data_IF_639819475775
#
_entry.id   IF_639819475775
#
_cell.length_a   1.000
_cell.length_b   1.000
_cell.length_c   1.000
_cell.angle_alpha   90.00
_cell.angle_beta   90.00
_cell.angle_gamma   90.00
#
_symmetry.space_group_name_H-M   'P 1'
#
loop_
_entity.id
_entity.type
_entity.pdbx_description
1 polymer ?
#
# COMPACT_ATOMS: atom_id res chain seq x y z
N UNK A 1 -10.97 43.23 -3.25
CA UNK A 1 -11.34 41.99 -3.45
C UNK A 1 -11.70 41.42 -2.16
N UNK A 2 -12.43 40.80 -2.01
CA UNK A 2 -12.80 40.10 -0.69
C UNK A 2 -12.33 38.19 -1.06
N UNK A 3 -11.77 37.56 -0.38
CA UNK A 3 -11.45 36.31 -0.48
C UNK A 3 -10.78 36.03 0.50
N UNK A 4 -11.81 35.06 1.08
CA UNK A 4 -12.23 34.54 2.27
C UNK A 4 -11.50 32.61 2.07
N UNK A 5 -10.81 32.07 2.50
CA UNK A 5 -10.02 31.34 2.28
C UNK A 5 -9.69 29.91 3.61
N UNK A 6 -10.15 28.54 3.34
CA UNK A 6 -9.60 27.67 4.71
C UNK A 6 -9.14 26.58 3.56
N UNK A 7 -8.07 26.25 4.96
CA UNK A 7 -7.30 25.16 4.66
C UNK A 7 -7.37 24.16 5.45
N UNK A 8 -7.05 22.68 5.57
CA UNK A 8 -7.13 21.56 6.54
C UNK A 8 -5.87 20.33 6.37
N UNK A 9 -5.46 20.11 7.47
CA UNK A 9 -4.46 19.12 7.85
C UNK A 9 -5.09 17.83 8.65
N UNK A 10 -5.05 16.72 8.76
CA UNK A 10 -4.70 16.12 10.02
C UNK A 10 -3.45 15.17 10.67
N UNK A 11 -3.32 15.07 11.58
CA UNK A 11 -1.95 14.61 11.85
C UNK A 11 -2.75 13.29 13.26
N UNK A 12 -2.00 12.61 13.33
CA UNK A 12 -1.92 11.35 12.14
C UNK A 12 -2.88 10.96 10.93
N UNK A 13 -2.03 11.17 10.06
CA UNK A 13 -3.25 10.62 8.60
C UNK A 13 -4.10 9.26 8.68
N UNK A 14 -3.26 8.35 9.90
CA UNK A 14 -4.04 7.30 10.26
C UNK A 14 -4.02 6.92 11.72
N UNK A 15 -5.13 5.59 12.05
CA UNK A 15 -5.69 6.06 13.69
C UNK A 15 -6.24 4.88 13.62
N UNK A 16 -6.17 4.10 15.15
CA UNK A 16 -7.16 2.98 15.57
C UNK A 16 -7.59 3.60 16.51
N UNK A 17 -8.42 2.60 16.44
CA UNK A 17 -9.45 3.13 18.26
C UNK A 17 -9.16 3.43 19.22
N UNK A 18 -9.44 4.50 19.80
CA UNK A 18 -8.70 4.97 21.06
C UNK A 18 -7.51 5.91 20.99
N UNK A 19 -7.11 5.76 19.56
CA UNK A 19 -5.81 6.94 19.42
C UNK A 19 -6.24 8.58 19.12
N UNK A 20 -5.34 9.54 19.19
CA UNK A 20 -6.05 10.78 19.25
C UNK A 20 -5.72 11.15 17.74
N UNK A 21 -6.36 11.65 17.35
CA UNK A 21 -6.05 12.58 15.95
C UNK A 21 -6.28 14.12 15.88
N UNK A 22 -5.95 14.96 15.51
CA UNK A 22 -5.95 16.45 15.56
C UNK A 22 -5.85 16.83 14.15
N UNK A 23 -6.91 17.76 13.89
CA UNK A 23 -7.39 18.81 12.67
C UNK A 23 -6.85 20.16 12.90
N UNK A 24 -6.34 20.30 12.18
CA UNK A 24 -5.66 21.95 12.33
C UNK A 24 -6.33 22.42 10.83
N UNK A 25 -7.49 23.37 11.05
CA UNK A 25 -7.60 24.40 9.95
C UNK A 25 -6.74 25.98 9.81
N UNK A 26 -6.72 26.63 8.82
CA UNK A 26 -5.92 27.84 8.69
C UNK A 26 -7.19 27.96 8.01
N UNK A 27 -7.71 29.27 8.66
CA UNK A 27 -8.53 30.48 8.03
C UNK A 27 -8.12 31.70 7.47
N UNK A 28 -8.09 32.22 6.42
CA UNK A 28 -7.39 33.69 5.95
C UNK A 28 -8.27 34.28 5.01
N UNK A 29 -8.10 35.46 4.90
CA UNK A 29 -8.56 36.33 3.90
C UNK A 29 -7.39 36.71 2.65
N UNK A 30 -7.23 35.92 1.56
CA UNK A 30 -6.29 36.14 0.34
C UNK A 30 -6.37 37.55 -0.04
N UNK A 31 -7.51 38.10 0.21
CA UNK A 31 -8.24 40.14 -0.55
C UNK A 31 -7.29 40.82 0.09
N UNK A 32 -8.17 42.22 -0.42
CA UNK A 32 -7.37 43.36 -0.07
C UNK A 32 -8.68 43.88 0.70
N UNK A 33 -9.47 43.77 0.94
CA UNK A 33 -10.94 44.52 1.47
C UNK A 33 -11.59 43.24 2.69
N UNK A 34 -12.05 43.57 3.93
CA UNK A 34 -12.90 42.66 4.44
C UNK A 34 -13.89 41.62 4.36
N UNK A 35 -14.09 41.06 4.81
CA UNK A 35 -14.64 39.67 4.26
C UNK A 35 -15.98 39.60 5.83
N UNK A 36 -17.53 39.74 5.77
CA UNK A 36 -18.22 40.28 6.85
C UNK A 36 -18.86 38.76 6.64
N UNK A 37 -19.35 38.09 8.02
CA UNK A 37 -20.17 37.10 8.50
C UNK A 37 -19.37 35.51 7.90
N UNK A 38 -17.71 35.71 8.48
CA UNK A 38 -17.23 34.66 7.94
C UNK A 38 -17.53 33.29 9.27
N UNK A 39 -17.87 32.48 8.58
CA UNK A 39 -18.35 30.83 9.67
C UNK A 39 -17.20 29.91 8.75
N UNK A 40 -16.88 29.19 9.57
CA UNK A 40 -16.45 27.87 9.34
C UNK A 40 -16.99 26.93 9.71
N UNK A 41 -17.79 25.71 9.28
CA UNK A 41 -18.19 24.36 9.81
C UNK A 41 -17.36 23.81 9.54
N UNK A 42 -17.29 22.66 10.26
CA UNK A 42 -16.80 21.06 10.28
C UNK A 42 -17.13 19.94 10.77
N UNK A 43 -18.05 19.45 10.10
CA UNK A 43 -19.06 17.81 10.62
C UNK A 43 -18.02 16.95 10.15
N UNK A 44 -17.61 16.29 11.53
CA UNK A 44 -16.17 14.96 11.72
C UNK A 44 -17.25 13.96 11.63
N UNK A 45 -16.84 13.16 10.60
CA UNK A 45 -16.86 11.77 10.61
C UNK A 45 -17.57 11.19 12.08
N UNK A 46 -18.51 10.26 11.97
CA UNK A 46 -18.73 9.89 13.49
C UNK A 46 -18.49 8.70 14.36
N UNK A 47 -17.10 8.09 13.71
CA UNK A 47 -16.08 7.44 14.28
C UNK A 47 -14.97 8.50 14.93
N UNK A 48 -15.28 9.60 14.86
CA UNK A 48 -14.23 10.61 15.83
C UNK A 48 -15.35 11.32 16.78
N UNK A 49 -14.57 11.13 17.75
CA UNK A 49 -15.29 11.78 19.18
C UNK A 49 -14.68 13.26 19.34
N UNK A 50 -14.88 13.97 18.92
CA UNK A 50 -14.06 15.84 19.81
C UNK A 50 -14.10 15.93 21.57
N UNK A 51 -12.84 15.62 21.96
CA UNK A 51 -12.52 16.13 23.29
C UNK A 51 -11.55 17.59 23.13
N UNK A 52 -11.61 18.08 22.43
CA UNK A 52 -11.49 19.94 22.27
C UNK A 52 -10.90 20.64 21.25
N UNK A 53 -11.10 22.14 21.24
CA UNK A 53 -11.44 23.05 20.08
C UNK A 53 -11.06 24.10 20.88
N UNK A 54 -9.87 24.45 20.04
CA UNK A 54 -9.29 25.78 20.04
C UNK A 54 -8.71 26.52 19.30
N UNK A 55 -9.06 27.92 19.11
CA UNK A 55 -8.78 28.79 18.03
C UNK A 55 -7.56 29.83 18.88
N UNK A 56 -6.69 30.52 17.60
CA UNK A 56 -5.47 30.67 17.78
C UNK A 56 -5.15 32.01 16.36
N UNK A 57 -5.06 32.95 16.79
CA UNK A 57 -6.00 34.35 18.15
C UNK A 57 -7.05 33.99 18.99
N UNK A 58 -6.54 33.82 20.05
CA UNK A 58 -8.35 33.91 21.01
C UNK A 58 -9.34 34.78 20.48
N UNK A 59 -10.07 34.99 19.90
CA UNK A 59 -11.70 35.83 19.83
C UNK A 59 -12.64 34.94 19.63
N UNK A 60 -12.82 34.75 17.84
CA UNK A 60 -13.96 34.10 17.42
C UNK A 60 -14.47 32.64 18.23
N UNK A 61 -15.79 32.76 18.67
CA UNK A 61 -16.65 31.72 19.72
C UNK A 61 -16.34 30.34 18.53
N UNK A 62 -16.47 29.81 19.72
CA UNK A 62 -16.45 28.13 18.79
C UNK A 62 -18.41 27.58 19.39
N UNK A 63 -18.72 27.01 18.75
CA UNK A 63 -20.10 26.09 19.23
C UNK A 63 -19.77 24.75 18.78
N UNK A 64 -19.88 23.73 19.44
CA UNK A 64 -19.75 22.25 19.42
C UNK A 64 -21.30 21.83 19.31
N UNK A 65 -21.54 21.07 18.60
CA UNK A 65 -23.32 20.58 18.30
C UNK A 65 -22.96 18.93 17.37
N UNK A 66 -23.17 18.05 18.95
CA UNK A 66 -22.92 16.34 18.11
C UNK A 66 -21.60 15.87 17.34
N UNK A 67 -20.89 16.38 16.34
CA UNK A 67 -19.72 16.07 15.62
C UNK A 67 -19.63 17.43 14.99
N UNK A 68 -20.38 18.55 14.73
CA UNK A 68 -20.05 19.69 14.12
C UNK A 68 -19.71 20.55 15.29
N UNK A 69 -18.81 21.15 14.62
CA UNK A 69 -17.90 21.97 15.03
C UNK A 69 -17.95 23.12 13.90
N UNK A 70 -18.63 24.58 14.88
CA UNK A 70 -18.49 26.20 13.94
C UNK A 70 -18.04 27.07 14.64
N UNK A 71 -17.17 27.46 13.77
CA UNK A 71 -16.42 28.93 14.63
C UNK A 71 -16.62 29.96 13.33
N UNK A 72 -17.25 31.17 14.04
CA UNK A 72 -17.86 32.66 13.87
C UNK A 72 -16.89 33.60 13.89
N UNK A 73 -16.47 33.88 12.87
CA UNK A 73 -15.14 35.08 12.91
C UNK A 73 -15.70 36.65 12.43
N UNK A 74 -16.95 36.67 12.69
CA UNK A 74 -17.64 37.72 12.22
C UNK A 74 -16.95 38.22 11.00
N UNK A 75 -16.12 39.60 10.97
CA UNK A 75 -15.28 40.85 10.27
C UNK A 75 -14.16 39.62 10.28
N UNK A 76 -13.56 39.25 9.07
CA UNK A 76 -12.03 38.36 8.61
C UNK A 76 -11.43 39.56 8.00
N UNK A 77 -10.64 40.81 8.45
CA UNK A 77 -9.66 41.62 8.02
C UNK A 77 -9.00 41.05 6.74
N UNK A 78 -8.61 41.67 5.88
CA UNK A 78 -6.97 41.37 4.95
C UNK A 78 -5.89 40.94 6.15
N UNK A 79 -5.12 39.86 5.67
CA UNK A 79 -4.04 39.26 6.42
C UNK A 79 -4.16 39.07 7.40
N UNK A 80 -5.26 38.62 8.41
CA UNK A 80 -5.44 37.70 9.45
C UNK A 80 -5.90 36.44 8.46
N UNK A 81 -4.81 36.16 10.67
CA UNK A 81 -4.97 34.39 9.89
C UNK A 81 -5.62 33.62 11.37
N UNK A 82 -6.64 32.86 11.13
CA UNK A 82 -6.93 31.83 12.58
C UNK A 82 -6.28 30.47 12.24
N UNK A 83 -5.69 29.70 13.24
CA UNK A 83 -5.87 28.73 13.17
C UNK A 83 -6.92 27.79 13.97
N UNK A 84 -7.52 27.19 13.97
CA UNK A 84 -8.50 26.37 14.42
C UNK A 84 -8.20 24.75 14.99
N UNK A 85 -7.52 24.32 15.91
CA UNK A 85 -7.11 23.30 16.24
C UNK A 85 -8.27 22.11 16.65
N UNK A 86 -8.41 21.06 16.12
CA UNK A 86 -10.04 20.22 16.66
C UNK A 86 -9.30 18.95 16.71
N UNK A 87 -9.12 18.38 18.00
CA UNK A 87 -8.94 17.57 18.84
C UNK A 87 -10.22 16.04 18.79
N UNK A 88 -9.49 14.82 18.48
CA UNK A 88 -10.26 13.80 18.52
C UNK A 88 -9.78 12.64 19.12
N UNK A 89 -10.38 12.08 19.87
CA UNK A 89 -10.17 10.22 20.20
C UNK A 89 -11.37 9.39 18.63
N UNK A 90 -10.45 8.09 18.34
CA UNK A 90 -11.08 7.41 17.46
C UNK A 90 -12.03 6.43 18.03
N UNK A 91 -13.07 6.72 18.16
CA UNK A 91 -13.97 5.73 18.73
C UNK A 91 -14.64 3.99 17.96
N UNK A 92 -15.57 3.13 18.57
CA UNK A 92 -15.75 2.36 18.51
C UNK A 92 -16.47 2.13 17.20
N UNK A 93 -16.76 3.11 16.41
CA UNK A 93 -17.57 2.97 15.28
C UNK A 93 -16.38 3.29 13.97
N UNK A 94 -15.58 2.81 14.38
CA UNK A 94 -14.19 3.10 13.23
C UNK A 94 -14.21 1.96 12.64
N UNK A 95 -14.00 1.89 11.37
CA UNK A 95 -13.35 0.91 10.79
C UNK A 95 -12.88 1.35 9.24
N UNK A 96 -11.93 -0.10 8.67
CA UNK A 96 -11.29 0.76 7.71
C UNK A 96 -12.87 0.62 6.43
N UNK A 97 -12.18 1.55 5.32
CA UNK A 97 -11.13 2.74 5.07
C UNK A 97 -10.86 3.72 5.86
N UNK A 98 -11.86 4.44 6.68
CA UNK A 98 -11.65 5.21 7.33
C UNK A 98 -12.61 6.28 6.79
N UNK A 99 -12.16 7.60 7.07
CA UNK A 99 -13.27 8.34 5.77
C UNK A 99 -12.26 10.01 5.92
N UNK A 100 -13.08 10.81 5.32
CA UNK A 100 -12.66 11.88 5.15
C UNK A 100 -13.34 13.38 5.84
N UNK A 101 -12.75 14.04 6.37
CA UNK A 101 -13.21 15.20 7.25
C UNK A 101 -13.02 16.38 6.37
N UNK A 102 -14.71 17.19 6.38
CA UNK A 102 -14.30 18.22 5.61
C UNK A 102 -15.19 19.48 6.25
N UNK A 103 -14.21 20.65 6.26
CA UNK A 103 -14.58 21.65 6.34
C UNK A 103 -15.18 22.76 5.75
N UNK A 104 -15.95 23.50 5.61
CA UNK A 104 -16.74 24.64 4.90
C UNK A 104 -16.48 26.03 5.55
N UNK A 105 -16.41 26.53 4.36
CA UNK A 105 -16.39 28.33 4.95
C UNK A 105 -17.14 29.16 4.56
N UNK A 106 -17.93 30.27 4.47
CA UNK A 106 -19.35 30.58 4.33
C UNK A 106 -18.98 32.15 4.69
N UNK A 107 -19.56 33.46 3.88
CA UNK A 107 -19.07 34.75 4.17
C UNK A 107 -20.57 35.30 3.61
N UNK A 108 -21.14 36.28 4.07
CA UNK A 108 -22.00 37.09 3.08
C UNK A 108 -21.67 38.09 1.95
N UNK A 109 -20.25 38.22 2.18
CA UNK A 109 -19.50 39.21 1.25
C UNK A 109 -19.27 38.60 -0.31
N UNK A 110 -19.47 39.33 -1.17
CA UNK A 110 -19.24 38.99 -2.87
C UNK A 110 -17.59 38.32 -2.56
N UNK A 111 -17.53 36.45 -2.50
CA UNK A 111 -15.91 36.33 -3.13
C UNK A 111 -15.78 35.88 -4.34
N UNK A 112 -14.46 36.36 -4.33
CA UNK A 112 -13.57 36.60 -5.45
C UNK A 112 -12.82 34.76 -5.96
N UNK A 113 -12.80 34.33 -4.99
CA UNK A 113 -12.48 32.72 -5.27
C UNK A 113 -13.40 31.86 -4.37
N UNK A 114 -14.46 31.12 -4.49
CA UNK A 114 -15.27 30.20 -4.18
C UNK A 114 -14.99 28.52 -3.61
N UNK A 115 -13.84 28.46 -4.79
CA UNK A 115 -13.45 27.33 -4.99
C UNK A 115 -12.63 26.64 -3.21
N UNK A 116 -11.94 28.00 -2.93
CA UNK A 116 -11.32 28.02 -2.03
C UNK A 116 -11.87 28.19 -0.43
N UNK A 117 -13.17 27.77 0.00
CA UNK A 117 -14.27 27.43 0.62
C UNK A 117 -14.40 26.51 0.84
N UNK A 118 -13.60 25.13 0.56
CA UNK A 118 -13.80 24.03 1.60
C UNK A 118 -11.94 23.29 1.32
N UNK A 119 -12.10 22.76 2.49
CA UNK A 119 -10.94 21.65 2.75
C UNK A 119 -11.38 20.58 3.04
N UNK A 120 -10.45 19.55 2.89
CA UNK A 120 -10.65 18.19 3.63
C UNK A 120 -9.42 17.15 4.41
N UNK A 121 -9.68 16.57 5.01
CA UNK A 121 -8.35 15.96 5.57
C UNK A 121 -8.86 14.25 5.76
N UNK A 122 -8.20 13.36 5.31
CA UNK A 122 -8.43 12.23 4.86
C UNK A 122 -7.96 11.16 5.97
N UNK A 123 -8.33 10.62 7.01
CA UNK A 123 -7.88 9.97 7.92
C UNK A 123 -8.09 8.10 7.83
N UNK A 124 -7.32 7.59 7.85
CA UNK A 124 -7.38 6.18 7.43
C UNK A 124 -7.56 4.96 8.66
N UNK A 125 -8.56 4.42 8.85
CA UNK A 125 -9.04 3.49 10.16
C UNK A 125 -7.71 2.21 10.16
N UNK A 126 -6.91 1.81 11.03
CA UNK A 126 -6.36 0.62 11.15
C UNK A 126 -6.70 -0.01 12.63
N UNK A 127 -7.01 -1.74 12.11
CA UNK A 127 -7.73 -2.70 13.11
C UNK A 127 -5.83 -2.77 14.03
N UNK A 128 -6.31 -2.85 15.50
CA UNK A 128 -5.13 -3.01 16.30
C UNK A 128 -5.35 -4.57 15.64
N UNK A 129 -3.40 -4.91 15.63
CA UNK A 129 -2.96 -6.19 15.33
C UNK A 129 -2.96 -6.61 13.53
N UNK A 130 -2.79 -4.96 12.86
CA UNK A 130 -2.67 -4.70 11.61
C UNK A 130 -1.25 -5.46 11.40
N UNK A 131 -1.08 -6.53 10.35
CA UNK A 131 0.20 -7.47 9.93
C UNK A 131 1.44 -6.47 9.63
N UNK A 132 2.41 -6.63 9.99
CA UNK A 132 3.24 -5.43 10.35
C UNK A 132 4.15 -6.49 8.80
N UNK A 133 4.77 -5.62 7.98
CA UNK A 133 5.39 -5.74 6.96
C UNK A 133 6.81 -6.53 7.50
N UNK A 134 6.82 -7.93 7.01
CA UNK A 134 8.34 -8.85 6.73
C UNK A 134 9.24 -7.96 6.77
N UNK A 135 10.32 -8.72 7.16
CA UNK A 135 11.70 -8.46 7.27
C UNK A 135 12.33 -8.99 6.42
N UNK A 136 12.31 -7.83 5.24
CA UNK A 136 13.25 -8.81 3.36
C UNK A 136 13.94 -8.54 2.88
N UNK A 137 15.14 -8.20 4.54
CA UNK A 137 17.12 -7.80 3.96
C UNK A 137 17.77 -8.28 4.61
N UNK A 138 18.77 -9.14 4.45
CA UNK A 138 20.12 -9.55 5.76
C UNK A 138 21.00 -8.14 5.91
N UNK A 139 21.96 -8.66 6.11
CA UNK A 139 23.03 -7.45 6.41
C UNK A 139 23.78 -7.21 4.89
N UNK A 140 23.55 -6.41 4.25
CA UNK A 140 24.81 -5.99 2.98
C UNK A 140 26.22 -6.58 3.53
N UNK A 141 26.85 -7.09 2.25
CA UNK A 141 27.89 -7.28 2.20
C UNK A 141 28.57 -8.93 3.33
N UNK A 142 27.42 -9.17 4.08
CA UNK A 142 27.84 -9.89 4.70
C UNK A 142 26.59 -11.56 4.74
N UNK A 143 27.55 -12.60 4.55
CA UNK A 143 27.58 -14.02 4.26
C UNK A 143 26.49 -14.13 5.51
N UNK A 144 25.18 -14.71 5.77
CA UNK A 144 24.38 -14.92 6.58
C UNK A 144 24.21 -16.82 6.77
N UNK A 145 24.34 -17.34 7.58
CA UNK A 145 23.71 -18.60 7.62
C UNK A 145 22.55 -18.88 7.75
N UNK A 146 21.63 -19.93 7.01
CA UNK A 146 20.67 -19.73 7.36
C UNK A 146 20.48 -21.07 7.81
N UNK A 147 19.49 -21.58 8.88
CA UNK A 147 18.66 -22.97 9.35
C UNK A 147 18.16 -24.08 7.77
N UNK A 148 18.29 -25.01 8.19
CA UNK A 148 17.48 -25.78 7.23
C UNK A 148 16.03 -25.54 6.84
N UNK A 149 15.52 -25.36 5.81
CA UNK A 149 14.11 -24.98 5.87
C UNK A 149 13.16 -26.02 6.11
N UNK A 150 12.14 -25.71 6.92
CA UNK A 150 11.46 -26.81 7.63
C UNK A 150 10.59 -27.81 6.78
N UNK A 151 10.26 -28.69 7.11
CA UNK A 151 8.99 -29.52 5.93
C UNK A 151 8.52 -29.40 5.51
N UNK A 152 7.73 -28.49 6.64
CA UNK A 152 6.30 -28.48 6.94
C UNK A 152 6.50 -27.26 6.00
N UNK A 153 6.97 -26.20 5.20
CA UNK A 153 7.11 -24.80 4.70
C UNK A 153 7.69 -24.90 3.60
N UNK A 154 6.66 -25.82 2.41
CA UNK A 154 6.67 -25.11 1.27
C UNK A 154 5.91 -23.95 1.10
N UNK A 155 6.58 -23.31 0.60
CA UNK A 155 6.02 -21.61 -0.21
C UNK A 155 5.03 -22.36 -1.66
N UNK A 156 3.90 -22.32 -1.42
CA UNK A 156 2.81 -22.40 -2.62
C UNK A 156 2.85 -21.96 -3.58
N UNK A 157 2.90 -22.97 -4.05
CA UNK A 157 3.46 -22.61 -6.05
C UNK A 157 1.89 -22.29 -6.31
N UNK A 158 1.73 -21.42 -7.34
CA UNK A 158 0.78 -21.29 -8.20
C UNK A 158 0.88 -21.50 -9.62
N UNK A 159 1.35 -22.00 -9.75
CA UNK A 159 2.05 -22.62 -11.53
C UNK A 159 2.68 -21.63 -12.34
N UNK A 160 1.93 -20.81 -12.91
CA UNK A 160 2.32 -19.86 -14.34
C UNK A 160 2.59 -18.30 -13.44
N UNK A 161 1.99 -18.28 -12.49
CA UNK A 161 2.19 -17.27 -11.86
C UNK A 161 3.56 -16.37 -11.48
N UNK A 162 4.11 -15.14 -12.64
CA UNK A 162 4.89 -14.37 -12.29
C UNK A 162 4.92 -13.04 -12.50
N UNK A 163 6.47 -12.51 -11.64
CA UNK A 163 6.53 -11.25 -11.52
C UNK A 163 7.39 -10.35 -12.62
N UNK A 164 7.03 -9.38 -13.74
CA UNK A 164 7.71 -9.05 -14.55
C UNK A 164 8.01 -7.25 -14.01
N UNK A 165 8.90 -6.66 -13.43
CA UNK A 165 9.50 -5.43 -13.55
C UNK A 165 10.18 -4.84 -14.14
N UNK A 166 10.29 -4.16 -16.01
CA UNK A 166 10.52 -4.26 -17.20
C UNK A 166 11.87 -3.08 -16.28
N UNK A 167 11.43 -1.85 -15.96
CA UNK A 167 12.47 -0.64 -15.34
C UNK A 167 13.63 -1.42 -14.73
N UNK A 168 13.36 -2.59 -13.63
CA UNK A 168 14.52 -3.20 -12.86
C UNK A 168 14.99 -3.77 -13.41
N UNK A 169 14.45 -4.66 -14.84
CA UNK A 169 14.96 -5.82 -15.49
C UNK A 169 14.45 -7.16 -14.32
N UNK A 170 13.77 -7.40 -13.63
CA UNK A 170 13.35 -7.85 -12.31
C UNK A 170 11.85 -9.28 -13.39
N UNK A 171 12.56 -10.50 -13.53
CA UNK A 171 11.99 -11.44 -14.14
C UNK A 171 11.88 -12.74 -12.96
N UNK A 172 10.63 -12.78 -12.76
CA UNK A 172 10.57 -14.34 -11.04
C UNK A 172 9.14 -14.51 -10.98
N UNK A 173 9.59 -16.06 -10.34
CA UNK A 173 8.35 -16.60 -9.95
C UNK A 173 7.36 -15.78 -9.07
N UNK A 174 6.25 -15.85 -8.51
CA UNK A 174 5.26 -15.52 -6.91
C UNK A 174 5.22 -16.84 -6.50
N UNK A 175 5.59 -16.78 -5.42
CA UNK A 175 5.54 -17.69 -4.54
C UNK A 175 4.26 -17.63 -3.20
N UNK A 176 3.43 -17.96 -2.70
CA UNK A 176 2.67 -17.59 -1.74
C UNK A 176 3.50 -17.77 -0.60
N UNK A 177 3.34 -16.84 0.42
CA UNK A 177 3.68 -16.78 1.73
C UNK A 177 2.80 -16.54 3.06
N UNK A 178 2.26 -18.33 3.40
CA UNK A 178 1.83 -18.17 4.70
C UNK A 178 1.57 -17.43 5.38
N UNK A 179 0.20 -16.65 6.30
CA UNK A 179 0.60 -15.53 7.02
C UNK A 179 0.48 -16.59 8.52
N UNK A 180 1.12 -16.31 9.72
CA UNK A 180 1.82 -16.85 11.06
C UNK A 180 1.09 -15.86 12.00
N UNK A 181 1.03 -16.50 13.00
CA UNK A 181 0.53 -15.74 14.36
C UNK A 181 2.01 -14.50 14.40
N UNK A 182 2.94 -14.76 14.01
CA UNK A 182 4.54 -13.89 14.06
C UNK A 182 4.25 -13.36 12.71
N UNK A 183 2.84 -13.26 11.61
CA UNK A 183 3.27 -12.53 10.08
C UNK A 183 4.16 -13.62 9.70
N UNK A 184 4.59 -12.87 8.49
CA UNK A 184 4.86 -13.54 7.58
C UNK A 184 6.70 -14.00 6.97
N UNK A 185 6.74 -14.97 7.31
CA UNK A 185 8.56 -15.34 7.39
C UNK A 185 8.82 -15.21 5.97
N UNK A 186 9.95 -14.61 5.38
CA UNK A 186 10.14 -14.73 3.92
C UNK A 186 11.84 -15.36 4.16
N UNK A 187 12.47 -15.74 5.40
CA UNK A 187 13.61 -15.59 5.54
C UNK A 187 14.18 -16.92 4.39
N UNK A 188 13.40 -18.02 3.89
CA UNK A 188 13.57 -18.60 2.68
C UNK A 188 13.39 -18.34 1.21
N UNK A 189 12.70 -16.86 1.06
CA UNK A 189 12.14 -16.46 -0.19
C UNK A 189 13.41 -16.45 -1.31
N UNK A 190 14.58 -16.07 -1.32
CA UNK A 190 15.56 -16.40 -1.78
C UNK A 190 15.57 -14.78 -2.97
N UNK A 191 15.84 -15.40 -3.82
CA UNK A 191 15.31 -14.51 -5.47
C UNK A 191 14.44 -14.97 -6.09
N UNK A 192 13.19 -14.89 -5.51
CA UNK A 192 12.08 -14.99 -5.89
C UNK A 192 10.77 -13.88 -5.16
N UNK A 193 9.70 -13.64 -6.13
CA UNK A 193 8.76 -12.59 -5.50
C UNK A 193 7.74 -14.14 -4.33
N UNK A 194 7.17 -13.03 -3.51
CA UNK A 194 6.35 -13.83 -2.22
C UNK A 194 5.19 -12.95 -2.46
N UNK A 195 4.02 -13.30 -2.62
CA UNK A 195 2.68 -12.76 -2.27
C UNK A 195 2.50 -13.18 -1.19
N UNK A 196 2.17 -12.15 -0.47
CA UNK A 196 1.73 -12.25 1.08
C UNK A 196 0.02 -12.30 1.54
N UNK A 197 -0.10 -14.07 1.86
CA UNK A 197 -1.04 -14.74 2.36
C UNK A 197 -2.21 -13.67 3.14
N UNK A 198 -3.30 -13.84 2.65
CA UNK A 198 -4.35 -12.88 3.85
C UNK A 198 -4.58 -11.41 3.20
N UNK A 199 -3.89 -10.60 2.06
CA UNK A 199 -4.01 -9.55 1.25
C UNK A 199 -4.84 -10.46 -0.08
N UNK A 200 -5.06 -9.28 -1.16
CA UNK A 200 -5.84 -9.84 -2.19
C UNK A 200 -4.76 -10.54 -2.78
N UNK A 201 -5.87 -11.56 -3.99
CA UNK A 201 -4.96 -12.41 -4.52
C UNK A 201 -4.52 -11.49 -5.58
N UNK A 202 -2.92 -12.05 -6.35
CA UNK A 202 -2.42 -11.05 -7.26
C UNK A 202 -3.84 -11.36 -8.65
N UNK A 203 -3.89 -9.91 -9.52
CA UNK A 203 -4.89 -10.09 -10.38
C UNK A 203 -6.50 -9.61 -9.96
N UNK A 204 -6.45 -9.65 -8.94
CA UNK A 204 -7.89 -9.58 -7.51
C UNK A 204 -8.20 -8.11 -7.31
N UNK A 205 -9.41 -8.12 -7.85
CA UNK A 205 -9.91 -6.61 -6.79
C UNK A 205 -8.94 -6.86 -5.41
N UNK A 206 -9.09 -5.36 -5.25
CA UNK A 206 -8.32 -4.94 -3.48
C UNK A 206 -6.27 -5.05 -3.40
N UNK A 207 -6.18 -4.66 -2.62
CA UNK A 207 -4.89 -4.36 -2.63
C UNK A 207 -3.69 -6.08 -2.45
N UNK A 208 -2.98 -5.91 -3.59
CA UNK A 208 -2.28 -7.56 -3.10
C UNK A 208 -0.78 -7.27 -3.01
N UNK A 209 0.02 -7.31 -1.56
CA UNK A 209 1.19 -7.14 -1.51
C UNK A 209 2.32 -8.50 -1.73
N UNK A 210 2.92 -7.76 -2.54
CA UNK A 210 4.32 -8.98 -3.33
C UNK A 210 5.45 -8.48 -2.71
N UNK A 211 6.28 -9.15 -1.89
CA UNK A 211 7.56 -8.71 -1.68
C UNK A 211 8.51 -9.45 -2.15
N UNK A 212 9.90 -9.30 -1.52
CA UNK A 212 10.93 -9.77 -1.82
C UNK A 212 12.42 -9.02 -2.01
N UNK A 213 13.23 -9.82 -1.96
CA UNK A 213 14.44 -9.05 -0.71
C UNK A 213 15.25 -7.88 -1.71
N UNK A 214 15.75 -6.91 -0.15
CA UNK A 214 16.63 -5.85 -1.09
C UNK A 214 18.32 -6.33 -0.64
N UNK A 215 18.40 -7.46 0.41
CA UNK A 215 19.46 -8.08 -0.27
C UNK A 215 19.33 -9.92 0.74
N UNK A 216 20.23 -10.16 -0.28
CA UNK A 216 20.41 -11.72 -0.12
C UNK A 216 21.17 -12.19 1.01
N UNK A 217 21.18 -13.58 1.24
CA UNK A 217 22.10 -14.19 2.80
C UNK A 217 23.49 -14.31 2.39
N UNK A 218 23.59 -14.00 1.45
CA UNK A 218 25.43 -14.26 0.49
C UNK A 218 25.79 -12.86 0.98
N UNK A 219 25.24 -11.88 1.05
CA UNK A 219 25.59 -10.29 1.14
C UNK A 219 25.23 -9.36 -0.46
N UNK A 220 24.90 -9.86 -1.37
CA UNK A 220 24.52 -9.51 -2.93
C UNK A 220 22.88 -8.80 -2.38
N UNK A 221 23.16 -8.18 -3.41
CA UNK A 221 21.51 -7.02 -3.58
C UNK A 221 20.76 -8.24 -4.32
N UNK A 222 19.60 -7.57 -3.45
CA UNK A 222 18.19 -9.11 -3.80
C UNK A 222 17.00 -8.41 -5.00
N UNK A 223 16.45 -9.16 -5.57
CA UNK A 223 15.59 -8.81 -6.85
C UNK A 223 14.53 -7.16 -6.40
N UNK A 224 14.36 -7.12 -5.17
CA UNK A 224 13.80 -5.85 -4.83
C UNK A 224 14.90 -4.78 -4.85
N UNK A 225 16.25 -4.66 -4.82
CA UNK A 225 16.84 -3.52 -4.37
C UNK A 225 17.03 -2.21 -4.67
N UNK A 226 16.30 -2.38 -5.97
CA UNK A 226 15.76 -0.97 -6.82
C UNK A 226 14.45 -0.66 -6.88
N UNK A 227 13.32 -1.07 -5.81
CA UNK A 227 12.03 -0.38 -5.60
C UNK A 227 11.97 1.11 -5.74
N UNK A 228 12.79 1.66 -5.26
CA UNK A 228 12.84 3.55 -4.70
C UNK A 228 12.93 3.27 -6.31
N UNK A 229 13.82 2.85 -7.12
CA UNK A 229 14.01 3.99 -8.52
C UNK A 229 12.68 4.10 -9.43
N UNK A 230 11.35 3.04 -9.12
CA UNK A 230 10.58 3.01 -9.68
C UNK A 230 9.77 4.65 -10.04
N UNK A 231 9.21 4.86 -10.67
CA UNK A 231 8.33 5.92 -11.24
C UNK A 231 7.18 5.94 -11.82
N UNK A 232 6.06 6.88 -11.50
CA UNK A 232 4.95 6.87 -12.01
C UNK A 232 4.89 6.44 -13.39
N UNK A 233 3.82 5.91 -13.39
CA UNK A 233 3.77 4.84 -15.02
C UNK A 233 4.19 4.04 -15.37
N UNK A 234 5.60 4.19 -15.15
CA UNK A 234 6.25 2.60 -15.13
C UNK A 234 5.53 1.26 -14.79
N UNK A 235 5.41 0.17 -15.36
CA UNK A 235 5.12 -1.10 -15.63
C UNK A 235 6.03 -2.17 -14.89
N UNK A 236 4.36 -2.74 -13.94
CA UNK A 236 4.69 -4.08 -13.24
C UNK A 236 3.31 -4.95 -13.99
N UNK A 237 4.13 -6.10 -14.21
CA UNK A 237 3.59 -7.05 -15.31
C UNK A 237 2.90 -8.34 -14.16
N UNK A 238 2.29 -9.04 -14.07
CA UNK A 238 1.84 -10.36 -13.32
C UNK A 238 1.50 -10.94 -14.45
N UNK A 239 2.13 -12.08 -15.22
CA UNK A 239 1.85 -13.06 -15.77
C UNK A 239 1.16 -14.04 -15.11
N UNK A 240 0.13 -14.81 -15.83
CA UNK A 240 -0.21 -16.29 -14.93
C UNK A 240 -1.85 -16.45 -16.14
N UNK A 241 -1.92 -17.99 -16.23
CA UNK A 241 -3.17 -18.77 -16.69
C UNK A 241 -2.98 -18.16 -18.46
N UNK A 242 -2.35 -17.13 -19.35
CA UNK A 242 -1.50 -17.24 -20.54
C UNK A 242 -2.48 -15.82 -20.66
N UNK A 243 -2.19 -14.70 -19.71
CA UNK A 243 -2.37 -13.26 -19.36
C UNK A 243 -1.57 -12.90 -18.94
N UNK A 244 -1.31 -11.33 -19.33
CA UNK A 244 -0.29 -10.29 -18.78
C UNK A 244 -1.31 -9.34 -17.81
N UNK A 245 -1.21 -9.52 -16.73
CA UNK A 245 -1.64 -7.98 -15.96
C UNK A 245 -1.04 -7.34 -16.09
N UNK A 246 -1.44 -5.80 -16.48
CA UNK A 246 -0.32 -4.88 -16.98
C UNK A 246 -0.79 -3.70 -15.99
N UNK A 247 -0.11 -3.82 -14.42
CA UNK A 247 0.18 -2.65 -13.64
C UNK A 247 0.72 -1.66 -13.85
N UNK A 248 0.29 -0.26 -13.44
CA UNK A 248 0.68 1.19 -13.59
C UNK A 248 1.19 1.60 -12.53
N UNK A 249 2.67 1.90 -11.92
CA UNK A 249 3.52 2.74 -10.21
C UNK A 249 2.40 4.38 -10.62
N UNK A 250 1.99 4.05 -9.57
CA UNK A 250 0.88 5.29 -9.26
C UNK A 250 1.60 6.20 -7.76
N UNK A 251 2.81 5.45 -7.23
CA UNK A 251 3.46 6.25 -5.69
C UNK A 251 5.03 5.30 -5.34
N UNK A 252 5.60 5.92 -4.52
CA UNK A 252 6.64 4.98 -4.10
C UNK A 252 6.96 5.85 -2.87
N UNK A 253 6.42 5.01 -1.78
CA UNK A 253 6.79 5.49 -0.46
C UNK A 253 7.70 4.96 0.43
N UNK A 254 8.57 6.16 1.57
CA UNK A 254 9.45 4.96 2.39
C UNK A 254 8.63 4.99 3.52
N UNK A 255 8.07 3.74 4.44
CA UNK A 255 7.39 3.63 5.26
C UNK A 255 7.46 2.96 6.41
N UNK A 256 7.20 2.77 7.31
CA UNK A 256 7.69 2.40 9.06
C UNK A 256 7.27 0.70 8.58
N UNK A 257 7.56 -0.44 9.70
CA UNK A 257 7.10 -1.94 9.19
C UNK A 257 5.71 -2.01 9.37
N UNK A 258 4.94 -0.90 10.46
CA UNK A 258 3.75 -0.83 10.84
C UNK A 258 3.15 0.10 10.23
N UNK A 259 3.23 0.47 9.28
CA UNK A 259 2.53 1.71 8.19
C UNK A 259 1.68 0.61 7.53
N UNK A 260 0.35 1.22 8.34
CA UNK A 260 -1.15 0.58 7.63
C UNK A 260 -1.15 0.56 5.76
N UNK A 261 -0.90 1.52 5.45
CA UNK A 261 -0.88 1.62 3.90
C UNK A 261 -0.42 0.82 2.97
N UNK A 262 0.98 -0.04 3.06
CA UNK A 262 0.79 -1.39 3.42
C UNK A 262 -0.12 -1.98 2.40
N UNK A 263 -0.68 -2.94 3.32
CA UNK A 263 -1.82 -3.16 3.31
C UNK A 263 -3.58 -2.66 3.20
N UNK A 264 -3.51 -1.65 2.73
CA UNK A 264 -4.62 -0.94 2.50
C UNK A 264 -5.78 -1.15 1.58
N UNK A 265 -7.04 -1.00 2.36
CA UNK A 265 -7.79 -1.96 1.11
C UNK A 265 -8.00 -1.00 0.24
N UNK A 266 -8.12 -1.16 -0.97
CA UNK A 266 -8.45 -1.02 -2.93
C UNK A 266 -9.77 -1.43 -3.24
N UNK A 267 -10.55 -0.85 -4.00
CA UNK A 267 -11.55 -1.17 -4.57
C UNK A 267 -11.27 -1.69 -5.76
N UNK A 268 -9.95 -1.28 -6.45
CA UNK A 268 -9.34 -1.59 -7.83
C UNK A 268 -8.07 -2.81 -7.64
N UNK A 269 -7.93 -3.85 -9.03
CA UNK A 269 -6.63 -4.64 -8.85
C UNK A 269 -5.38 -3.59 -8.52
N UNK A 270 -4.74 -3.44 -7.26
CA UNK A 270 -4.29 -3.01 -6.54
C UNK A 270 -2.65 -3.82 -6.45
N UNK A 271 -1.48 -3.47 -6.89
CA UNK A 271 -0.76 -4.32 -6.40
C UNK A 271 0.69 -3.46 -5.17
N UNK A 272 1.50 -3.87 -4.00
CA UNK A 272 2.14 -3.17 -3.73
C UNK A 272 3.77 -4.14 -3.62
N UNK A 273 4.20 -3.39 -4.43
CA UNK A 273 5.53 -3.70 -4.02
C UNK A 273 6.33 -3.70 -2.90
N UNK A 274 6.97 -4.52 -2.06
CA UNK A 274 7.46 -4.27 -0.75
C UNK A 274 8.80 -5.10 -0.73
N UNK A 275 9.49 -4.18 0.36
CA UNK A 275 10.81 -4.59 0.41
C UNK A 275 11.60 -3.33 1.28
N UNK A 276 12.63 -3.82 2.58
CA UNK A 276 13.41 -3.04 3.54
C UNK A 276 14.23 -2.27 2.31
N UNK A 277 14.35 -0.73 3.47
CA UNK A 277 14.94 0.45 3.01
C UNK A 277 15.90 0.76 4.22
N UNK A 278 17.22 1.03 3.99
CA UNK A 278 17.73 2.30 4.81
C UNK A 278 18.62 0.65 6.00
N UNK A 279 19.48 0.33 5.40
CA UNK A 279 19.96 -0.63 6.76
C UNK A 279 20.84 0.11 7.84
N UNK A 280 20.66 -0.28 8.73
CA UNK A 280 21.69 0.25 9.93
C UNK A 280 22.16 -0.67 10.44
N UNK A 281 23.45 0.01 10.48
CA UNK A 281 24.93 -1.40 10.70
C UNK A 281 25.00 -1.32 12.37
N UNK A 282 24.34 -0.55 13.05
CA UNK A 282 24.65 -0.31 14.55
C UNK A 282 23.32 -1.56 15.22
N UNK A 283 22.82 -1.39 14.66
CA UNK A 283 21.23 -1.88 15.02
C UNK A 283 21.31 -3.15 13.99
N UNK A 284 21.94 -3.08 13.29
CA UNK A 284 21.87 -4.91 12.28
C UNK A 284 20.20 -4.93 11.83
N UNK A 285 19.69 -3.98 11.58
CA UNK A 285 17.99 -3.78 10.73
C UNK A 285 17.80 -3.08 10.45
N UNK A 286 16.88 -2.88 9.28
CA UNK A 286 16.78 -1.74 8.38
C UNK A 286 15.11 -0.75 8.87
N UNK A 287 15.04 0.16 9.14
CA UNK A 287 14.58 1.34 9.40
C UNK A 287 13.25 1.61 9.42
N UNK A 288 12.80 1.43 7.36
CA UNK A 288 11.76 1.48 6.60
C UNK A 288 12.07 0.50 5.59
N UNK A 289 10.55 0.16 4.54
CA UNK A 289 10.45 -0.45 3.81
C UNK A 289 10.52 0.90 2.53
N UNK A 290 10.44 0.18 1.49
CA UNK A 290 9.97 0.63 -0.14
C UNK A 290 8.70 0.13 -0.20
N UNK A 291 7.55 0.67 -0.22
CA UNK A 291 6.10 0.37 -0.59
C UNK A 291 5.94 1.13 -2.09
N UNK A 292 5.47 0.43 -3.54
CA UNK A 292 5.48 0.52 -4.75
C UNK A 292 4.30 0.70 -4.75
N UNK A 293 3.11 1.22 -5.03
CA UNK A 293 1.97 1.36 -5.42
C UNK A 293 1.39 1.09 -6.39
N UNK A 294 0.71 0.17 -7.75
CA UNK A 294 0.71 -0.13 -8.85
C UNK A 294 -0.98 -0.13 -9.26
N UNK A 295 -1.37 0.32 -10.14
CA UNK A 295 -3.21 -0.15 -10.31
C UNK A 295 -3.16 -0.84 -11.36
N UNK A 296 -3.69 -1.45 -11.61
CA UNK A 296 -4.42 -2.76 -12.81
C UNK A 296 -4.81 -1.77 -14.01
N UNK A 297 -4.18 -1.41 -14.77
CA UNK A 297 -4.38 -0.50 -16.45
C UNK A 297 -5.45 -1.25 -17.63
N UNK A 298 -4.74 -2.63 -17.69
CA UNK A 298 -4.98 -3.50 -18.88
C UNK A 298 -4.71 -5.12 -18.80
N UNK A 299 -5.49 -5.56 -19.33
CA UNK A 299 -5.24 -7.65 -19.14
C UNK A 299 -4.51 -7.16 -20.79
N UNK A 300 -4.02 -8.64 -21.25
CA UNK A 300 -3.47 -8.94 -22.46
C UNK A 300 -3.16 -10.21 -22.42
N UNK A 301 -3.64 -11.16 -23.46
CA UNK A 301 -3.16 -12.41 -23.70
C UNK A 301 -1.50 -12.53 -23.69
N UNK A 302 -1.09 -13.13 -23.08
CA UNK A 302 0.23 -13.56 -23.22
C UNK A 302 0.81 -14.05 -24.42
N UNK A 303 1.46 -13.80 -25.59
CA UNK A 303 1.65 -14.32 -26.67
C UNK A 303 2.75 -15.31 -26.45
N UNK A 304 2.53 -16.55 -26.05
CA UNK A 304 3.26 -17.39 -26.13
C UNK A 304 3.19 -18.16 -27.28
N UNK A 305 4.09 -18.40 -28.56
CA UNK A 305 3.97 -18.76 -29.52
C UNK A 305 3.44 -20.20 -29.46
N UNK A 306 2.12 -20.00 -30.27
CA UNK A 306 1.34 -21.56 -30.50
C UNK A 306 2.38 -22.18 -31.87
N UNK A 307 2.98 -23.07 -31.10
CA UNK A 307 4.14 -23.74 -32.52
C UNK A 307 4.77 -24.59 -31.96
N UNK A 308 4.69 -25.88 -30.84
CA UNK A 308 5.83 -26.23 -30.76
C UNK A 308 5.21 -27.53 -30.33
N UNK A 309 4.85 -28.66 -31.46
CA UNK A 309 4.60 -29.87 -31.22
C UNK A 309 5.70 -30.50 -29.95
N UNK A 310 4.38 -31.73 -28.84
CA UNK A 310 5.62 -32.51 -28.10
C UNK A 310 6.56 -33.33 -29.00
N UNK A 311 7.97 -33.10 -28.28
CA UNK A 311 8.89 -34.22 -29.34
C UNK A 311 7.97 -35.89 -28.81
N UNK A 312 8.05 -36.28 -30.19
CA UNK A 312 7.05 -37.57 -30.35
C UNK A 312 8.32 -38.44 -28.75
N UNK A 313 7.44 -39.04 -28.40
CA UNK A 313 8.24 -39.54 -27.35
C UNK A 313 8.53 -40.79 -27.37
N UNK A 314 10.19 -41.23 -27.20
CA UNK A 314 10.71 -42.35 -27.47
C UNK A 314 10.24 -43.02 -27.28
N UNK A 315 10.00 -43.68 -28.39
CA UNK A 315 9.69 -45.69 -28.54
C UNK A 315 10.81 -46.23 -28.11
N UNK A 316 10.54 -46.58 -26.81
CA UNK A 316 11.28 -48.28 -26.33
C UNK A 316 11.52 -49.52 -27.70
N UNK A 317 12.07 -49.43 -28.57
CA UNK A 317 12.11 -50.65 -29.10
C UNK A 317 12.41 -52.08 -28.08
N UNK A 318 11.20 -52.44 -27.76
CA UNK A 318 11.60 -53.94 -27.16
C UNK A 318 11.63 -55.07 -28.62
N UNK A 319 12.94 -55.32 -29.33
CA UNK A 319 13.24 -56.46 -29.88
C UNK A 319 13.55 -57.76 -29.12
N UNK A 320 12.84 -58.05 -28.20
CA UNK A 320 13.43 -59.57 -27.64
C UNK A 320 12.82 -60.60 -27.72
N UNK A 321 12.23 -61.13 -29.13
CA UNK A 321 12.04 -62.71 -29.15
C UNK A 321 12.30 -63.59 -28.37
N UNK A 322 11.35 -64.67 -27.90
CA UNK A 322 11.69 -65.86 -27.29
C UNK A 322 12.01 -66.72 -28.74
N UNK A 323 13.24 -67.98 -28.40
CA UNK A 323 12.88 -68.42 -29.25
C UNK A 323 12.83 -69.68 -28.94
N UNK A 324 11.30 -69.88 -29.59
CA UNK A 324 10.65 -71.07 -29.39
C UNK A 324 11.61 -71.99 -30.80
N UNK A 325 11.65 -72.99 -30.41
CA UNK A 325 12.06 -74.04 -31.26
C UNK A 325 11.51 -74.90 -30.88
N UNK A 326 10.71 -76.05 -32.25
CA UNK A 326 9.68 -76.61 -32.98
C UNK A 326 10.41 -77.49 -34.06
N UNK A 327 10.26 -78.39 -33.82
CA UNK A 327 10.84 -79.23 -34.74
C UNK A 327 12.05 -80.51 -34.64
N UNK A 328 11.18 -81.68 -34.46
CA UNK A 328 11.31 -83.60 -34.99
C UNK A 328 12.23 -83.64 -34.40
N UNK A 329 12.23 -85.33 -34.27
CA UNK A 329 13.18 -86.25 -33.91
C UNK A 329 13.57 -86.76 -35.32
N UNK A 330 13.98 -87.85 -35.51
CA UNK A 330 13.84 -89.34 -34.72
C UNK A 330 15.77 -90.17 -34.49
N UNK A 331 15.42 -91.22 -34.05
CA UNK A 331 16.06 -92.41 -33.58
C UNK A 331 16.41 -92.35 -31.89
#
# INVERSE_FOLDING_TARGET
>A
MIDPAVAKSGDPSFASVGEVVTFTLSVTNNGDADADNVMVTDELPLFLSITEVVVAPSGPPVTILGNTVTVDFDTLSPTEVYTVTITTIVNSLASPPGGTNIATLTTDSPDADPDNNQASATLMIVLPGAPEAPGTGFAPGRLTVLPSLPSDWAYATYGELRLEIPALGVEMPILGIPRTASGWDVTWLWDQAGYLNGTAFPTWSGNSVITGHVSLPDGSEGPFAGLEQLRFGQAVIIHGWGLRHIYEIRGVDLVTAEDPTIFRHEERPWVTLLTCYGYDERRDTYRLRVAAHAVLVSIEVDDVPSGGQPASTPRLSWSGRPKGRSGRGPW
#
